data_IF_836093358733
#
_entry.id   IF_836093358733
#
_cell.length_a   1.000
_cell.length_b   1.000
_cell.length_c   1.000
_cell.angle_alpha   90.00
_cell.angle_beta   90.00
_cell.angle_gamma   90.00
#
_symmetry.space_group_name_H-M   'P 1'
#
loop_
_entity.id
_entity.type
_entity.pdbx_description
1 polymer ?
#
# COMPACT_ATOMS: atom_id res chain seq x y z
N UNK A 1 -11.73 -15.09 -10.54
CA UNK A 1 -10.64 -13.77 -11.38
C UNK A 1 -9.95 -13.07 -10.54
N UNK A 2 -9.02 -12.62 -10.29
CA UNK A 2 -8.02 -12.38 -8.83
C UNK A 2 -8.14 -10.68 -9.10
N UNK A 3 -8.95 -10.12 -7.92
CA UNK A 3 -9.11 -8.55 -8.08
C UNK A 3 -8.17 -8.17 -7.01
N UNK A 4 -7.87 -6.75 -7.69
CA UNK A 4 -6.55 -6.14 -6.71
C UNK A 4 -7.16 -4.64 -6.97
N UNK A 5 -7.38 -3.53 -5.70
CA UNK A 5 -7.49 -2.40 -5.61
C UNK A 5 -5.88 -1.65 -5.51
N UNK A 6 -5.29 -0.80 -6.00
CA UNK A 6 -4.44 -0.23 -5.78
C UNK A 6 -4.37 1.52 -5.65
N UNK A 7 -4.04 1.44 -4.39
CA UNK A 7 -4.36 3.00 -3.68
C UNK A 7 -2.77 4.26 -3.83
N UNK A 8 -3.27 4.52 -4.65
CA UNK A 8 -2.34 6.21 -5.14
C UNK A 8 -2.75 7.10 -4.28
N UNK A 9 -1.38 8.26 -3.95
CA UNK A 9 -1.42 9.47 -3.94
C UNK A 9 -2.29 10.32 -5.36
N UNK A 10 -3.56 11.25 -5.11
CA UNK A 10 -3.37 12.23 -6.49
C UNK A 10 -2.66 12.90 -7.09
N UNK A 11 -1.25 13.06 -6.01
CA UNK A 11 0.05 13.69 -6.86
C UNK A 11 1.28 12.98 -6.21
N UNK A 12 2.08 12.54 -7.19
CA UNK A 12 3.62 12.73 -6.48
C UNK A 12 3.72 10.87 -5.72
N UNK A 13 2.98 9.81 -6.34
CA UNK A 13 3.38 8.55 -5.87
C UNK A 13 4.42 7.94 -6.35
N UNK A 14 4.81 7.02 -5.69
CA UNK A 14 6.45 6.29 -6.12
C UNK A 14 6.59 5.68 -7.68
N UNK A 15 6.63 6.17 -8.93
CA UNK A 15 7.04 5.14 -9.75
C UNK A 15 7.55 3.77 -9.85
N UNK A 16 8.36 3.24 -9.69
CA UNK A 16 9.23 2.06 -9.48
C UNK A 16 8.48 1.07 -8.58
N UNK A 17 7.78 1.72 -7.06
CA UNK A 17 6.88 0.34 -6.13
C UNK A 17 5.39 0.21 -7.36
N UNK A 18 4.68 1.93 -8.15
CA UNK A 18 3.73 1.46 -8.37
C UNK A 18 3.57 0.29 -9.87
N UNK A 19 4.84 0.53 -10.34
CA UNK A 19 4.91 -0.22 -11.91
C UNK A 19 5.19 -1.58 -12.11
N UNK A 20 6.64 -1.59 -10.76
CA UNK A 20 6.82 -2.54 -10.55
C UNK A 20 5.70 -3.81 -10.17
N UNK A 21 4.92 -3.71 -9.33
CA UNK A 21 3.61 -4.11 -8.50
C UNK A 21 2.49 -4.09 -9.52
N UNK A 22 2.29 -3.38 -10.42
CA UNK A 22 1.28 -3.51 -11.57
C UNK A 22 1.66 -4.43 -12.54
N UNK A 23 2.52 -4.17 -13.25
CA UNK A 23 3.31 -4.94 -14.15
C UNK A 23 2.96 -6.71 -13.52
N UNK A 24 3.53 -6.78 -12.57
CA UNK A 24 3.48 -7.96 -11.55
C UNK A 24 2.42 -8.61 -11.27
N UNK A 25 1.08 -7.87 -11.06
CA UNK A 25 -0.24 -8.34 -11.17
C UNK A 25 -1.13 -8.74 -12.61
N UNK A 26 -0.19 -7.76 -13.28
CA UNK A 26 -1.14 -8.03 -15.32
C UNK A 26 -0.46 -9.51 -15.16
N UNK A 27 1.05 -9.93 -14.87
CA UNK A 27 1.41 -11.07 -15.11
C UNK A 27 0.66 -12.38 -14.31
N UNK A 28 0.36 -11.97 -13.75
CA UNK A 28 -0.58 -12.91 -12.44
C UNK A 28 -1.84 -12.71 -12.98
N UNK A 29 -2.42 -12.33 -13.62
CA UNK A 29 -4.04 -11.95 -14.27
C UNK A 29 -5.00 -11.40 -13.32
N UNK A 30 -4.34 -10.79 -12.67
CA UNK A 30 -5.29 -9.91 -12.08
C UNK A 30 -6.35 -8.45 -12.80
N UNK A 31 -7.29 -8.71 -11.88
CA UNK A 31 -7.91 -7.14 -12.61
C UNK A 31 -7.71 -6.31 -11.93
N UNK A 32 -6.89 -5.40 -12.03
CA UNK A 32 -6.46 -4.27 -11.25
C UNK A 32 -7.50 -3.18 -11.20
N UNK A 33 -8.13 -2.34 -10.12
CA UNK A 33 -7.99 -1.88 -10.17
C UNK A 33 -7.91 0.05 -9.45
N UNK A 34 -7.58 1.24 -10.12
CA UNK A 34 -6.74 2.00 -9.21
C UNK A 34 -7.66 3.42 -8.63
N UNK A 35 -7.55 3.38 -7.00
CA UNK A 35 -8.05 4.15 -6.83
C UNK A 35 -7.32 5.55 -5.83
N UNK A 36 -7.56 6.72 -5.45
CA UNK A 36 -7.02 7.37 -5.18
C UNK A 36 -7.71 8.54 -4.32
N UNK A 37 -7.41 9.62 -3.63
CA UNK A 37 -8.68 10.26 -2.74
C UNK A 37 -10.06 11.12 -3.35
N UNK A 38 -9.71 11.26 -4.88
CA UNK A 38 -10.68 11.89 -5.50
C UNK A 38 -10.45 10.85 -6.95
N UNK A 39 -11.39 10.43 -7.78
CA UNK A 39 -11.43 10.08 -8.76
C UNK A 39 -11.32 11.32 -10.24
N UNK A 40 -9.94 11.14 -10.22
CA UNK A 40 -9.36 11.94 -11.02
C UNK A 40 -7.74 11.34 -11.82
N UNK A 41 -7.12 12.27 -12.43
CA UNK A 41 -6.16 12.15 -13.17
C UNK A 41 -5.01 12.34 -11.82
N UNK A 42 -3.76 11.31 -11.68
CA UNK A 42 -2.98 10.74 -10.84
C UNK A 42 -1.62 11.00 -11.38
N UNK A 43 -0.45 12.14 -10.50
CA UNK A 43 0.00 12.26 -11.79
C UNK A 43 1.48 11.84 -10.77
N UNK A 44 2.45 11.10 -11.45
CA UNK A 44 3.32 10.36 -10.60
C UNK A 44 4.42 11.53 -10.39
N UNK A 45 5.96 11.17 -10.12
CA UNK A 45 6.99 12.29 -9.62
C UNK A 45 7.19 12.52 -10.78
N UNK A 46 7.55 11.51 -11.62
CA UNK A 46 8.42 11.84 -13.11
C UNK A 46 7.37 12.29 -14.20
N UNK A 47 6.05 12.40 -13.80
CA UNK A 47 5.52 13.10 -14.72
C UNK A 47 4.33 12.53 -15.22
N UNK A 48 4.24 10.78 -15.45
CA UNK A 48 2.99 9.90 -15.76
C UNK A 48 1.86 10.25 -15.37
N UNK A 49 0.78 10.15 -15.81
CA UNK A 49 -0.31 9.89 -15.52
C UNK A 49 -1.17 9.06 -15.88
N UNK A 50 -1.63 8.78 -14.76
CA UNK A 50 -3.11 7.71 -14.61
C UNK A 50 -4.11 7.77 -14.15
N UNK A 51 -5.37 7.17 -14.84
CA UNK A 51 -6.75 7.98 -13.98
C UNK A 51 -6.95 6.75 -13.04
N UNK A 52 -7.38 7.46 -11.72
CA UNK A 52 -8.46 6.56 -10.33
C UNK A 52 -9.55 7.00 -10.73
N UNK A 53 -10.01 5.38 -11.14
CA UNK A 53 -11.34 4.64 -11.48
C UNK A 53 -12.18 5.25 -10.62
N UNK A 54 -11.75 5.05 -9.05
CA UNK A 54 -12.88 5.41 -8.19
C UNK A 54 -12.04 6.25 -6.63
N UNK A 55 -12.74 7.20 -6.30
CA UNK A 55 -12.26 7.57 -4.87
C UNK A 55 -12.21 6.72 -3.68
N UNK A 56 -11.48 7.47 -2.80
CA UNK A 56 -11.92 6.48 -1.22
C UNK A 56 -12.80 5.98 -0.91
N UNK A 57 -13.62 7.00 -0.99
CA UNK A 57 -15.36 6.87 -0.38
C UNK A 57 -16.03 5.54 -1.39
N UNK A 58 -15.71 5.40 -2.28
CA UNK A 58 -16.50 4.55 -3.25
C UNK A 58 -15.56 3.34 -3.08
N UNK A 59 -14.52 2.88 -2.60
CA UNK A 59 -14.19 1.85 -2.67
C UNK A 59 -14.22 1.15 -1.21
N UNK A 60 -14.31 -0.44 -1.29
CA UNK A 60 -14.37 -1.32 -0.09
C UNK A 60 -13.72 -2.31 -0.33
N UNK A 61 -12.90 -2.48 0.77
CA UNK A 61 -11.43 -3.24 0.69
C UNK A 61 -12.03 -4.72 0.66
N UNK A 62 -12.90 -5.23 0.94
CA UNK A 62 -13.54 -6.74 1.13
C UNK A 62 -13.94 -7.07 -0.06
N UNK A 63 -14.01 -5.86 -1.29
CA UNK A 63 -14.60 -6.41 -2.32
C UNK A 63 -13.39 -6.82 -3.35
N UNK A 64 -12.39 -6.41 -2.98
CA UNK A 64 -11.19 -7.07 -3.46
C UNK A 64 -10.25 -7.89 -2.98
N UNK A 65 -9.62 -9.06 -3.67
CA UNK A 65 -8.84 -9.87 -2.74
C UNK A 65 -7.66 -9.38 -2.23
N UNK A 66 -7.45 -8.40 -2.87
CA UNK A 66 -6.12 -7.62 -1.99
C UNK A 66 -6.43 -6.12 -2.47
N UNK A 67 -5.76 -5.46 -1.40
CA UNK A 67 -5.49 -4.02 -1.05
C UNK A 67 -4.39 -3.46 -1.23
N UNK A 68 -3.76 -3.07 -1.97
CA UNK A 68 -2.23 -2.19 -2.09
C UNK A 68 -1.85 -0.63 -1.91
N UNK A 69 -1.68 -0.35 -1.07
CA UNK A 69 -1.07 0.82 -0.53
C UNK A 69 0.66 1.01 -1.50
N UNK A 70 0.31 2.07 -2.03
CA UNK A 70 1.78 2.65 -2.67
C UNK A 70 2.30 3.85 -2.01
N UNK A 71 3.42 4.03 -1.26
CA UNK A 71 3.99 4.67 -0.41
C UNK A 71 4.39 6.33 -1.50
N UNK A 72 4.93 6.86 -0.72
CA UNK A 72 5.41 8.43 -1.04
C UNK A 72 5.36 9.73 -0.23
N UNK A 73 5.99 10.36 -0.28
CA UNK A 73 5.57 12.12 0.99
C UNK A 73 4.73 12.27 0.97
N UNK A 74 3.31 12.28 -0.76
CA UNK A 74 2.58 12.72 -0.63
C UNK A 74 1.43 11.64 0.02
N UNK A 75 1.26 10.58 -0.06
CA UNK A 75 0.62 9.84 0.41
C UNK A 75 0.42 9.78 2.17
N UNK A 76 1.59 10.80 2.73
CA UNK A 76 1.43 10.84 4.47
C UNK A 76 0.35 12.19 4.58
N UNK A 77 1.03 12.98 3.73
CA UNK A 77 -0.04 14.40 3.24
C UNK A 77 -1.84 14.21 3.01
N UNK A 78 -2.00 12.97 2.15
CA UNK A 78 -3.26 12.98 1.63
C UNK A 78 -4.06 12.01 2.49
N UNK A 79 -3.01 11.46 3.09
CA UNK A 79 -3.82 9.95 4.16
C UNK A 79 -3.89 9.75 5.42
N UNK A 80 -2.57 10.62 6.05
CA UNK A 80 -2.96 10.56 7.50
C UNK A 80 -4.16 10.94 7.96
N UNK A 81 -4.68 10.11 9.27
CA UNK A 81 -5.89 10.92 9.98
C UNK A 81 -7.04 10.32 8.78
N UNK A 82 -7.15 9.73 7.50
CA UNK A 82 -8.52 9.78 5.96
C UNK A 82 -8.97 8.37 6.79
N UNK A 83 -10.27 8.94 7.19
CA UNK A 83 -10.92 7.84 7.24
C UNK A 83 -11.42 6.96 6.38
N UNK A 84 -11.79 6.93 5.27
CA UNK A 84 -11.92 6.35 4.17
C UNK A 84 -10.78 5.22 3.70
N UNK A 85 -9.48 5.76 4.03
CA UNK A 85 -7.90 5.20 3.58
C UNK A 85 -7.60 4.26 4.95
N UNK A 86 -8.26 4.88 6.09
CA UNK A 86 -8.27 3.57 7.30
C UNK A 86 -9.05 2.19 7.01
N UNK A 87 -10.53 2.92 7.16
CA UNK A 87 -11.57 1.98 6.81
C UNK A 87 -11.04 0.74 5.73
N UNK A 88 -10.59 1.65 4.42
CA UNK A 88 -10.29 -0.04 3.67
C UNK A 88 -9.19 -1.00 3.79
N UNK A 89 -8.55 -0.84 4.98
CA UNK A 89 -7.05 -1.27 5.42
C UNK A 89 -7.68 -2.33 6.19
N UNK A 90 -8.58 -1.31 7.19
CA UNK A 90 -9.16 -2.76 7.83
C UNK A 90 -10.46 -3.38 7.44
N UNK A 91 -10.89 -3.54 6.27
CA UNK A 91 -11.57 -4.15 5.14
C UNK A 91 -10.72 -4.82 4.37
N UNK A 92 -9.72 -4.94 4.41
CA UNK A 92 -8.69 -5.90 3.48
C UNK A 92 -8.30 -7.41 3.75
N UNK A 93 -9.05 -8.39 2.94
CA UNK A 93 -8.56 -9.84 3.09
C UNK A 93 -7.18 -9.59 3.02
N UNK A 94 -6.20 -9.23 2.00
CA UNK A 94 -5.20 -9.39 1.57
C UNK A 94 -4.16 -7.79 1.80
N UNK A 95 -3.64 -7.52 2.94
CA UNK A 95 -3.01 -5.97 2.37
C UNK A 95 -1.73 -6.01 2.30
N UNK A 96 -1.44 -5.23 1.36
CA UNK A 96 -0.17 -4.83 1.41
C UNK A 96 0.47 -3.55 0.99
N UNK A 97 1.41 -3.49 1.33
CA UNK A 97 1.98 -1.71 1.66
C UNK A 97 3.50 -1.30 1.94
N UNK A 98 3.73 -0.25 0.81
CA UNK A 98 5.51 -0.26 0.48
C UNK A 98 5.78 0.95 1.13
N UNK A 99 6.99 1.25 1.18
CA UNK A 99 7.51 2.65 1.63
C UNK A 99 7.05 3.27 3.22
N UNK A 100 6.14 4.34 2.54
CA UNK A 100 6.05 5.60 4.06
C UNK A 100 4.30 4.73 3.77
N UNK A 101 3.68 4.03 3.24
CA UNK A 101 2.33 3.37 3.27
C UNK A 101 1.90 2.62 5.21
N UNK A 102 3.15 1.80 5.08
CA UNK A 102 2.88 0.98 5.92
C UNK A 102 2.65 1.90 7.43
N UNK A 103 3.20 3.01 7.55
CA UNK A 103 3.21 4.31 8.95
C UNK A 103 1.81 4.85 9.05
N UNK A 104 0.91 4.72 7.65
CA UNK A 104 -0.10 5.47 7.46
C UNK A 104 -1.02 4.33 8.04
N UNK A 105 -0.71 3.51 7.40
CA UNK A 105 -1.88 2.02 7.71
C UNK A 105 -1.72 1.38 8.98
N UNK A 106 -0.80 1.82 9.55
CA UNK A 106 -0.58 1.34 11.13
C UNK A 106 -2.10 2.21 11.79
N UNK A 107 -2.17 3.13 11.59
CA UNK A 107 -3.10 4.08 12.52
C UNK A 107 -4.29 3.40 12.06
N UNK A 108 -4.95 2.59 11.44
CA UNK A 108 -6.20 2.01 11.34
C UNK A 108 -5.81 0.86 12.81
N UNK A 109 -5.30 0.48 12.98
CA UNK A 109 -4.75 -0.43 13.79
C UNK A 109 -4.60 -1.64 13.16
N UNK A 110 -4.08 -2.67 11.97
CA UNK A 110 -4.22 -3.74 11.03
C UNK A 110 -3.33 -4.35 11.73
N UNK A 111 -1.89 -3.40 12.32
CA UNK A 111 -0.64 -4.06 11.99
C UNK A 111 -0.38 -4.60 14.16
N UNK A 112 -2.02 -4.28 14.53
CA UNK A 112 -1.39 -4.12 15.99
C UNK A 112 -1.11 -5.90 16.29
N UNK A 113 0.09 -6.28 17.46
CA UNK A 113 0.53 -7.35 17.61
C UNK A 113 1.24 -8.20 16.53
N UNK A 114 1.46 -7.25 15.25
CA UNK A 114 2.18 -7.92 13.75
C UNK A 114 3.44 -7.21 13.58
N UNK A 115 4.27 -8.38 12.79
CA UNK A 115 5.86 -7.67 12.77
C UNK A 115 5.39 -7.13 11.28
N UNK A 116 5.54 -6.07 11.16
CA UNK A 116 5.89 -5.29 10.00
C UNK A 116 7.44 -4.24 9.67
N UNK A 117 7.54 -3.84 7.87
CA UNK A 117 8.23 -2.56 7.87
C UNK A 117 7.99 -1.58 6.92
N UNK A 118 8.38 -0.88 7.18
CA UNK A 118 8.25 0.93 6.39
C UNK A 118 9.21 1.38 6.18
N UNK A 119 9.58 2.24 5.17
CA UNK A 119 10.32 3.37 4.87
C UNK A 119 10.60 4.03 6.06
N UNK A 120 12.11 3.94 6.81
CA UNK A 120 11.89 4.82 8.27
C UNK A 120 12.98 6.40 7.78
N UNK A 121 12.88 7.03 8.64
CA UNK A 121 14.00 8.09 8.81
C UNK A 121 13.90 9.03 10.21
N UNK A 122 15.67 8.34 10.66
CA UNK A 122 15.45 8.52 12.01
C UNK A 122 14.34 8.69 13.23
N UNK A 123 13.79 6.83 12.23
CA UNK A 123 12.92 6.13 13.86
C UNK A 123 11.44 7.08 13.78
N UNK A 124 11.34 8.07 12.66
CA UNK A 124 10.15 8.71 13.05
C UNK A 124 8.82 7.62 12.83
N UNK A 125 9.18 6.82 11.67
CA UNK A 125 7.91 6.07 10.94
C UNK A 125 7.88 4.72 12.18
N UNK A 126 8.92 4.29 12.24
CA UNK A 126 9.01 3.26 13.93
C UNK A 126 8.46 3.53 14.88
N UNK A 127 8.57 4.62 15.66
CA UNK A 127 8.00 5.07 16.22
C UNK A 127 6.31 5.00 16.10
N UNK A 128 6.22 5.78 15.21
CA UNK A 128 4.27 5.67 14.70
C UNK A 128 4.05 4.56 14.68
N UNK A 129 4.23 3.98 14.25
CA UNK A 129 4.06 2.27 13.95
C UNK A 129 3.78 1.57 15.63
N UNK A 130 4.97 1.71 15.75
CA UNK A 130 4.66 1.46 17.27
C UNK A 130 3.83 1.84 18.04
N UNK A 131 3.51 2.96 18.33
CA UNK A 131 2.53 3.35 18.60
C UNK A 131 1.43 3.21 18.49
N UNK A 132 0.91 2.53 17.53
CA UNK A 132 -0.30 1.71 16.70
C UNK A 132 -0.56 0.61 17.11
N UNK A 133 0.65 -0.12 18.25
CA UNK A 133 1.07 -1.14 18.61
C UNK A 133 1.05 -2.10 17.01
N UNK A 134 1.91 -2.22 16.47
CA UNK A 134 2.72 -2.50 15.36
C UNK A 134 3.93 -2.82 15.95
N UNK A 135 4.79 -4.24 15.14
CA UNK A 135 6.40 -4.26 15.77
C UNK A 135 7.16 -4.13 14.74
N UNK A 136 7.82 -3.18 14.52
CA UNK A 136 8.39 -2.25 13.62
C UNK A 136 10.00 -3.43 13.55
N UNK A 137 10.08 -3.59 12.11
CA UNK A 137 11.75 -4.33 11.82
C UNK A 137 12.16 -3.97 10.47
N UNK A 138 13.86 -3.37 10.76
CA UNK A 138 14.32 -2.92 9.62
C UNK A 138 14.64 -4.17 8.53
N UNK A 139 13.87 -4.29 7.94
CA UNK A 139 13.67 -5.45 7.06
C UNK A 139 13.49 -4.96 5.65
N UNK A 140 13.82 -5.34 4.64
CA UNK A 140 13.42 -4.88 3.03
C UNK A 140 12.18 -5.37 2.71
N UNK A 141 11.51 -6.57 3.33
CA UNK A 141 10.46 -6.96 2.74
C UNK A 141 9.89 -7.79 4.15
N UNK A 142 8.87 -7.64 4.82
CA UNK A 142 8.23 -8.71 5.86
C UNK A 142 6.68 -9.08 5.20
N UNK A 143 6.66 -10.58 5.16
CA UNK A 143 5.41 -10.81 5.05
C UNK A 143 4.53 -11.30 6.81
N UNK A 144 3.66 -11.15 6.65
CA UNK A 144 2.81 -11.70 8.36
C UNK A 144 1.20 -11.73 7.98
N UNK A 145 1.47 -13.29 7.80
CA UNK A 145 0.06 -14.18 7.33
C UNK A 145 -0.55 -13.32 5.91
N UNK A 146 -1.25 -12.58 6.00
CA UNK A 146 -2.16 -11.78 4.90
C UNK A 146 -1.84 -10.22 4.58
N UNK A 147 -0.92 -10.09 5.33
CA UNK A 147 0.12 -8.72 5.45
C UNK A 147 1.76 -9.11 4.40
N UNK A 148 1.60 -8.11 3.12
CA UNK A 148 3.06 -7.90 3.29
C UNK A 148 3.40 -6.07 3.38
N UNK A 149 4.93 -6.19 3.38
CA UNK A 149 5.05 -4.77 3.82
C UNK A 149 6.59 -4.66 3.16
N UNK A 150 6.94 -3.70 2.79
CA UNK A 150 8.34 -3.17 1.95
C UNK A 150 8.76 -1.94 2.70
N UNK A 151 10.01 -1.64 3.07
CA UNK A 151 10.82 -0.43 3.22
C UNK A 151 10.85 0.56 1.83
N UNK A 152 10.89 0.63 0.94
CA UNK A 152 10.84 1.27 0.00
C UNK A 152 11.25 1.27 -1.32
N UNK A 153 11.44 1.63 -2.54
CA UNK A 153 11.87 1.18 -4.03
C UNK A 153 12.97 0.34 -4.04
N UNK A 154 13.52 0.50 -3.40
CA UNK A 154 15.10 -0.73 -3.60
C UNK A 154 14.13 -2.31 -3.46
N UNK A 155 13.60 -2.57 -2.41
CA UNK A 155 12.65 -3.19 -2.14
C UNK A 155 11.34 -4.08 -2.74
N UNK A 156 11.20 -3.16 -3.83
CA UNK A 156 9.90 -3.16 -5.18
C UNK A 156 9.86 -4.56 -5.48
N UNK A 157 11.06 -4.95 -6.01
CA UNK A 157 11.27 -6.44 -6.90
C UNK A 157 10.73 -7.74 -5.55
N UNK A 158 11.23 -7.49 -4.78
CA UNK A 158 11.50 -8.62 -3.61
C UNK A 158 9.81 -8.08 -3.19
N UNK A 159 9.28 -6.95 -3.00
CA UNK A 159 7.67 -7.24 -2.64
C UNK A 159 6.61 -8.01 -3.52
N UNK A 160 7.42 -7.45 -4.67
CA UNK A 160 5.54 -7.92 -5.48
C UNK A 160 6.24 -9.36 -5.61
N UNK A 161 7.15 -9.83 -5.52
CA UNK A 161 7.20 -11.43 -5.47
C UNK A 161 6.33 -11.63 -4.32
N UNK A 162 6.69 -11.65 -2.93
CA UNK A 162 5.72 -11.89 -1.88
C UNK A 162 4.26 -11.56 -2.36
N UNK A 163 3.85 -10.73 -2.97
CA UNK A 163 2.96 -9.92 -3.08
C UNK A 163 2.10 -11.36 -4.07
N UNK A 164 2.73 -11.72 -5.24
CA UNK A 164 2.54 -12.54 -6.26
C UNK A 164 1.90 -13.98 -5.65
N UNK A 165 3.08 -14.16 -4.51
CA UNK A 165 2.96 -15.56 -4.28
C UNK A 165 1.42 -15.77 -2.95
N UNK A 166 1.59 -14.34 -2.23
CA UNK A 166 0.13 -14.63 -1.57
C UNK A 166 -1.20 -14.55 -2.28
N UNK A 167 -0.88 -14.04 -3.62
CA UNK A 167 -2.41 -13.77 -4.43
C UNK A 167 -2.65 -15.36 -5.04
N UNK A 168 -1.69 -16.24 -4.82
CA UNK A 168 -1.69 -18.01 -5.55
C UNK A 168 -2.26 -18.58 -4.28
N UNK A 169 -2.17 -17.91 -3.05
CA UNK A 169 -2.56 -18.83 -1.95
C UNK A 169 -3.96 -18.79 -1.47
#
# INVERSE_FOLDING_TARGET
MKTAVMIVANNGFQDHEFSATYEALQEANAQITIAAWRKWQCVWVFGLRIDAAYSLAEVHGDKFEMVIFIGWWWALTQYLHNDDYLRIAQEAKKLWAICIAPMVVSESGVFNRKIVTSWDDEGLQKKFIEWFGGSWQDEPVIRYWNIVTANGPEAAEMFWKECVKLLEE
#
